data_IF_872423436271
#
_entry.id   IF_872423436271
#
_cell.length_a   1.000
_cell.length_b   1.000
_cell.length_c   1.000
_cell.angle_alpha   90.00
_cell.angle_beta   90.00
_cell.angle_gamma   90.00
#
_symmetry.space_group_name_H-M   'P 1'
#
loop_
_entity.id
_entity.type
_entity.pdbx_description
1 polymer ?
#
# COMPACT_ATOMS: atom_id res chain seq x y z
N UNK A 1 5.49 -1.85 -17.51
CA UNK A 1 5.13 -1.87 -15.45
C UNK A 1 4.86 -3.16 -15.09
N UNK A 2 5.15 -3.88 -14.70
CA UNK A 2 4.84 -5.39 -14.09
C UNK A 2 4.24 -4.84 -12.78
N UNK A 3 2.74 -5.49 -12.93
CA UNK A 3 1.84 -5.38 -12.14
C UNK A 3 2.22 -6.42 -10.52
N UNK A 4 1.82 -5.06 -9.49
CA UNK A 4 2.58 -5.82 -8.24
C UNK A 4 1.45 -7.52 -8.11
N UNK A 5 0.59 -7.48 -8.59
CA UNK A 5 0.10 -8.83 -7.99
C UNK A 5 0.00 -9.76 -9.44
N UNK A 6 1.19 -9.60 -10.27
CA UNK A 6 0.83 -10.42 -11.30
C UNK A 6 1.16 -12.19 -11.23
N UNK A 7 1.38 -12.36 -10.03
CA UNK A 7 1.52 -13.88 -9.68
C UNK A 7 2.58 -14.42 -10.69
N UNK A 8 2.30 -15.58 -10.77
CA UNK A 8 3.05 -17.02 -11.74
C UNK A 8 2.69 -16.79 -12.96
N UNK A 9 1.93 -16.05 -13.73
CA UNK A 9 1.56 -16.04 -15.35
C UNK A 9 3.08 -15.22 -15.63
N UNK A 10 3.39 -16.26 -16.75
CA UNK A 10 3.87 -15.98 -18.19
C UNK A 10 3.92 -15.00 -18.98
N UNK A 11 2.08 -14.44 -19.15
CA UNK A 11 1.08 -13.95 -19.80
C UNK A 11 0.75 -12.72 -19.13
N UNK A 12 0.37 -11.57 -19.84
CA UNK A 12 -0.35 -10.32 -19.58
C UNK A 12 -2.00 -10.65 -18.80
N UNK A 13 -2.32 -10.54 -18.17
CA UNK A 13 -3.73 -10.37 -17.91
C UNK A 13 -4.44 -9.96 -18.67
N UNK A 14 -5.84 -10.43 -18.93
CA UNK A 14 -6.48 -10.29 -20.15
C UNK A 14 -7.60 -8.39 -19.31
N UNK A 15 -7.75 -7.95 -20.29
CA UNK A 15 -8.26 -6.39 -19.88
C UNK A 15 -9.39 -6.61 -19.27
N UNK A 16 -10.13 -7.51 -19.33
CA UNK A 16 -11.99 -7.88 -18.71
C UNK A 16 -11.49 -8.21 -17.32
N UNK A 17 -10.56 -9.26 -17.46
CA UNK A 17 -10.14 -9.85 -16.21
C UNK A 17 -9.62 -8.62 -15.19
N UNK A 18 -8.65 -7.86 -15.64
CA UNK A 18 -8.31 -6.41 -15.01
C UNK A 18 -9.45 -5.38 -14.50
N UNK A 19 -10.36 -5.34 -15.26
CA UNK A 19 -12.00 -4.49 -15.28
C UNK A 19 -12.52 -5.07 -14.13
N UNK A 20 -12.84 -6.72 -14.21
CA UNK A 20 -13.61 -7.36 -13.62
C UNK A 20 -13.29 -7.30 -11.87
N UNK A 21 -11.74 -7.93 -11.81
CA UNK A 21 -10.89 -7.46 -10.29
C UNK A 21 -10.64 -6.29 -9.47
N UNK A 22 -10.93 -5.14 -10.64
CA UNK A 22 -10.67 -3.76 -9.92
C UNK A 22 -11.51 -3.41 -9.03
N UNK A 23 -10.98 -3.44 -7.45
CA UNK A 23 -11.92 -2.91 -6.61
C UNK A 23 -11.93 -1.54 -6.14
N UNK A 24 -10.96 -0.62 -7.04
CA UNK A 24 -10.24 0.56 -6.34
C UNK A 24 -11.81 2.01 -6.41
N UNK A 25 -12.73 1.16 -7.36
CA UNK A 25 -13.85 2.60 -7.34
C UNK A 25 -14.41 2.78 -6.33
N UNK A 26 -14.62 1.72 -5.17
CA UNK A 26 -15.40 1.43 -3.63
C UNK A 26 -14.51 1.17 -2.85
N UNK A 27 -13.03 0.66 -2.83
CA UNK A 27 -12.21 0.29 -1.92
C UNK A 27 -11.63 1.82 -0.96
N UNK A 28 -11.69 2.26 -2.39
CA UNK A 28 -10.96 4.03 -1.76
C UNK A 28 -11.23 4.56 -0.25
N UNK A 29 -12.54 4.37 -0.08
CA UNK A 29 -13.26 4.71 1.13
C UNK A 29 -12.38 4.06 2.24
N UNK A 30 -11.50 3.19 1.90
CA UNK A 30 -11.00 2.69 2.87
C UNK A 30 -9.62 3.37 3.32
N UNK A 31 -8.82 4.09 2.32
CA UNK A 31 -7.46 4.82 2.31
C UNK A 31 -7.09 4.84 3.73
N UNK A 32 -8.16 5.91 4.80
CA UNK A 32 -7.50 6.19 6.30
C UNK A 32 -7.22 5.42 6.78
N UNK A 33 -8.10 3.99 6.81
CA UNK A 33 -7.76 2.66 7.88
C UNK A 33 -6.59 2.04 7.01
N UNK A 34 -6.28 1.95 5.85
CA UNK A 34 -4.59 1.39 5.28
C UNK A 34 -3.62 2.14 5.67
N UNK A 35 -3.72 3.81 5.43
CA UNK A 35 -2.90 4.44 6.04
C UNK A 35 -2.27 4.16 7.50
N UNK A 36 -3.40 4.29 8.85
CA UNK A 36 -3.15 3.97 9.95
C UNK A 36 -3.00 2.66 10.14
N UNK A 37 -3.08 1.58 9.54
CA UNK A 37 -2.42 0.03 9.78
C UNK A 37 -1.19 0.42 8.84
N UNK A 38 -0.72 1.28 8.28
CA UNK A 38 0.59 0.87 7.61
C UNK A 38 1.52 1.58 8.69
N UNK A 39 0.95 3.04 9.22
CA UNK A 39 1.49 3.67 10.12
C UNK A 39 1.68 2.42 11.53
N UNK A 40 0.86 1.61 11.87
CA UNK A 40 1.05 0.92 13.25
C UNK A 40 2.13 0.28 12.55
N UNK A 41 1.91 -0.87 11.18
CA UNK A 41 3.17 -1.97 10.77
C UNK A 41 4.24 -0.70 10.23
N UNK A 42 4.61 0.06 10.22
CA UNK A 42 6.11 1.02 10.05
C UNK A 42 6.07 1.16 11.57
N UNK A 43 5.76 1.00 12.77
CA UNK A 43 6.26 1.24 13.64
C UNK A 43 6.64 -0.01 14.59
N UNK A 44 5.76 -1.20 14.23
CA UNK A 44 6.35 -2.41 14.36
C UNK A 44 7.92 -2.59 14.35
N UNK A 45 7.96 -2.30 12.94
CA UNK A 45 9.12 -2.81 12.27
C UNK A 45 10.59 -2.32 12.84
N UNK A 46 10.09 -0.97 13.10
CA UNK A 46 11.19 -0.43 13.71
C UNK A 46 11.31 -0.72 15.16
N UNK A 47 10.51 -1.65 16.02
CA UNK A 47 10.50 -2.03 17.51
C UNK A 47 11.63 -3.53 16.98
N UNK A 48 10.86 -4.05 16.29
CA UNK A 48 11.13 -5.56 15.86
C UNK A 48 12.98 -4.97 14.76
N UNK A 49 13.42 -3.87 14.98
CA UNK A 49 15.16 -3.37 14.53
C UNK A 49 15.13 -3.97 12.58
N UNK A 50 13.83 -4.02 11.99
CA UNK A 50 13.72 -4.48 10.66
C UNK A 50 13.99 -3.11 9.67
N UNK A 51 13.29 -2.29 10.12
CA UNK A 51 14.29 -0.54 9.73
C UNK A 51 14.23 0.14 10.85
N UNK A 52 15.08 1.29 10.57
CA UNK A 52 15.66 2.38 11.80
C UNK A 52 14.91 2.94 12.12
N UNK A 53 14.51 4.03 13.42
CA UNK A 53 13.96 4.82 13.41
C UNK A 53 13.72 5.80 12.77
N UNK A 54 14.99 6.62 12.32
CA UNK A 54 14.57 7.22 11.51
C UNK A 54 14.26 7.32 9.46
N UNK A 55 14.10 5.70 9.05
CA UNK A 55 13.44 5.26 8.28
C UNK A 55 11.87 5.03 8.46
N UNK A 56 11.45 4.49 9.71
CA UNK A 56 9.99 4.49 10.12
C UNK A 56 9.56 6.19 10.23
N UNK A 57 10.24 6.78 10.93
CA UNK A 57 9.75 8.24 10.82
C UNK A 57 9.60 9.18 9.26
N UNK A 58 10.15 8.93 8.81
CA UNK A 58 10.15 9.33 7.25
C UNK A 58 9.21 8.94 6.58
N UNK A 59 8.93 6.89 6.62
CA UNK A 59 7.33 6.60 6.03
C UNK A 59 6.27 6.93 6.11
N UNK A 60 6.52 7.06 8.00
CA UNK A 60 5.07 7.64 8.61
C UNK A 60 4.55 9.31 8.33
N UNK A 61 5.85 10.11 8.06
CA UNK A 61 5.50 11.40 7.66
C UNK A 61 5.32 11.34 6.28
N UNK A 62 5.57 10.60 5.10
CA UNK A 62 4.98 10.19 3.90
C UNK A 62 3.36 10.04 3.67
N UNK A 63 3.15 8.91 4.98
CA UNK A 63 1.76 8.59 4.71
C UNK A 63 1.11 9.77 5.70
N UNK A 64 0.91 10.16 6.64
CA UNK A 64 0.30 11.11 7.09
C UNK A 64 0.16 12.34 5.65
N UNK A 65 0.92 12.75 4.91
CA UNK A 65 1.10 13.76 4.01
C UNK A 65 0.18 13.43 2.70
N UNK A 66 -0.06 11.90 2.22
CA UNK A 66 -0.94 11.70 1.75
C UNK A 66 -2.01 11.10 2.14
N UNK A 67 -2.66 10.97 3.50
CA UNK A 67 -3.74 11.29 4.20
C UNK A 67 -4.52 12.59 3.87
N UNK A 68 -3.56 13.93 3.91
CA UNK A 68 -4.15 15.22 3.91
C UNK A 68 -4.50 15.95 2.47
N UNK A 69 -3.55 14.60 1.55
CA UNK A 69 -3.81 14.81 -0.34
C UNK A 69 -5.08 14.35 -0.53
N UNK A 70 -5.65 13.11 -0.09
CA UNK A 70 -6.61 12.63 -0.19
C UNK A 70 -8.07 12.69 0.33
#
# INVERSE_FOLDING_TARGET
MKKPWSGRFKQSTDVLMETFSASISFDKRLYACDIEGSIAHCKMLARCKIISPSESQKIRKGLKRILKEC
#
